data_IF_591767368248
#
_entry.id   IF_591767368248
#
_cell.length_a   1.000
_cell.length_b   1.000
_cell.length_c   1.000
_cell.angle_alpha   90.00
_cell.angle_beta   90.00
_cell.angle_gamma   90.00
#
_symmetry.space_group_name_H-M   'P 1'
#
loop_
_entity.id
_entity.type
_entity.pdbx_description
1 polymer ?
#
# COMPACT_ATOMS: atom_id res chain seq x y z
N UNK A 1 -2.80 -5.70 3.55
CA UNK A 1 -1.44 -5.54 2.70
C UNK A 1 -1.07 -4.35 2.79
N UNK A 2 0.64 -4.83 2.57
CA UNK A 2 1.34 -4.10 3.27
C UNK A 2 1.65 -2.45 2.50
N UNK A 3 2.45 -2.46 1.09
CA UNK A 3 2.73 -1.67 0.35
C UNK A 3 2.61 -2.29 -1.07
N UNK A 4 2.05 -2.69 -1.46
CA UNK A 4 1.26 -3.44 -2.74
C UNK A 4 2.73 -3.86 -3.87
N UNK A 5 2.79 -3.18 -5.02
CA UNK A 5 3.74 -3.41 -5.63
C UNK A 5 5.38 -3.41 -5.06
N UNK A 6 5.66 -2.30 -4.22
CA UNK A 6 6.83 -2.22 -3.71
C UNK A 6 7.14 -3.45 -2.76
N UNK A 7 6.06 -4.27 -1.97
CA UNK A 7 5.96 -5.23 -1.08
C UNK A 7 6.80 -6.46 -2.53
N UNK A 8 6.11 -6.20 -3.54
CA UNK A 8 6.59 -7.27 -4.41
C UNK A 8 8.19 -7.42 -4.78
N UNK A 9 8.11 -6.23 -4.95
CA UNK A 9 9.78 -6.18 -5.53
C UNK A 9 10.84 -6.50 -4.43
N UNK A 10 10.72 -5.63 -3.08
CA UNK A 10 11.85 -5.88 -1.74
C UNK A 10 11.27 -7.65 -1.48
N UNK A 11 10.55 -8.44 -1.91
CA UNK A 11 10.10 -9.76 -1.39
C UNK A 11 10.82 -10.36 -2.75
N UNK A 12 11.22 -10.15 -3.70
CA UNK A 12 11.70 -11.11 -4.69
C UNK A 12 13.14 -11.10 -4.86
N UNK A 13 14.50 -10.45 -4.49
CA UNK A 13 15.52 -10.64 -4.14
C UNK A 13 15.13 -12.20 -2.60
N UNK A 14 14.98 -12.29 -1.80
CA UNK A 14 14.37 -12.91 -0.84
C UNK A 14 13.81 -14.55 -0.90
N UNK A 15 12.65 -14.09 -1.88
CA UNK A 15 12.19 -15.22 -2.01
C UNK A 15 12.83 -15.90 -3.95
N UNK A 16 13.67 -15.26 -4.00
CA UNK A 16 14.51 -15.75 -5.73
C UNK A 16 13.38 -16.02 -6.66
N UNK A 17 12.39 -15.00 -6.33
CA UNK A 17 11.09 -15.39 -7.24
C UNK A 17 11.96 -14.90 -9.24
N UNK A 18 11.33 -15.28 -10.03
CA UNK A 18 11.43 -15.53 -11.35
C UNK A 18 10.81 -13.83 -11.59
N UNK A 19 11.78 -12.83 -12.26
CA UNK A 19 11.23 -11.55 -12.67
C UNK A 19 10.31 -11.44 -13.32
N UNK A 20 9.24 -12.19 -14.44
CA UNK A 20 8.13 -12.09 -14.95
C UNK A 20 6.93 -12.64 -13.84
N UNK A 21 6.80 -13.34 -12.84
CA UNK A 21 6.66 -13.79 -11.40
C UNK A 21 6.05 -12.40 -11.29
N UNK A 22 7.24 -11.93 -10.35
CA UNK A 22 7.20 -10.58 -9.49
C UNK A 22 6.04 -9.53 -10.68
N UNK A 23 6.67 -9.06 -11.91
CA UNK A 23 6.12 -8.24 -12.81
C UNK A 23 4.43 -8.52 -12.61
N UNK A 24 4.05 -9.85 -12.99
CA UNK A 24 2.51 -10.35 -12.85
C UNK A 24 1.97 -10.24 -11.60
N UNK A 25 2.48 -10.08 -10.58
CA UNK A 25 1.79 -10.06 -8.78
C UNK A 25 2.07 -8.34 -8.63
N UNK A 26 3.10 -7.43 -9.49
CA UNK A 26 2.90 -6.46 -9.20
C UNK A 26 1.55 -5.92 -9.98
N UNK A 27 1.61 -6.43 -11.36
CA UNK A 27 0.35 -5.98 -12.36
C UNK A 27 -1.39 -6.39 -11.56
N UNK A 28 -1.20 -7.03 -11.26
CA UNK A 28 -2.82 -7.59 -10.03
C UNK A 28 -2.60 -6.62 -8.87
N UNK A 29 -1.47 -6.33 -8.83
CA UNK A 29 -2.02 -5.48 -7.03
C UNK A 29 -2.41 -4.08 -7.54
N UNK A 30 -1.66 -3.80 -8.99
CA UNK A 30 -1.63 -2.20 -9.08
C UNK A 30 -3.29 -2.37 -9.82
N UNK A 31 -3.94 -3.35 -10.35
CA UNK A 31 -4.93 -3.57 -11.23
C UNK A 31 -6.44 -3.48 -10.02
N UNK A 32 -6.09 -4.32 -8.94
CA UNK A 32 -6.84 -4.56 -7.97
C UNK A 32 -7.21 -3.63 -6.95
N UNK A 33 -5.86 -2.76 -6.75
CA UNK A 33 -5.78 -1.38 -5.84
C UNK A 33 -6.46 -0.08 -6.72
N UNK A 34 -6.05 0.05 -8.23
CA UNK A 34 -6.81 1.03 -9.10
C UNK A 34 -8.21 0.66 -8.91
N UNK A 35 -8.79 -0.46 -9.16
CA UNK A 35 -10.03 -0.78 -8.85
C UNK A 35 -11.07 -0.25 -7.57
N UNK A 36 -10.53 -0.74 -6.46
CA UNK A 36 -10.31 -0.10 -5.06
C UNK A 36 -10.77 1.46 -5.13
N UNK A 37 -9.65 2.36 -5.71
CA UNK A 37 -9.43 3.79 -5.39
C UNK A 37 -10.81 4.28 -6.05
N UNK A 38 -11.75 3.72 -7.39
CA UNK A 38 -12.87 4.08 -7.97
C UNK A 38 -14.21 3.40 -7.24
N UNK A 39 -13.92 2.40 -6.74
CA UNK A 39 -15.20 1.53 -5.90
C UNK A 39 -15.17 2.19 -4.62
N UNK A 40 -14.11 2.83 -3.49
CA UNK A 40 -14.71 2.92 -2.75
C UNK A 40 -15.43 4.26 -2.39
N UNK A 41 -15.07 5.53 -2.96
CA UNK A 41 -15.73 6.86 -3.09
C UNK A 41 -17.27 6.28 -3.59
N UNK A 42 -17.50 5.56 -4.56
CA UNK A 42 -18.43 5.18 -5.34
C UNK A 42 -19.57 4.47 -4.25
N UNK A 43 -19.00 3.08 -3.49
CA UNK A 43 -19.60 2.81 -2.43
C UNK A 43 -20.09 3.82 -0.68
N UNK A 44 -19.24 4.90 -0.42
CA UNK A 44 -19.44 5.34 0.28
C UNK A 44 -20.05 6.79 -0.05
N UNK A 45 -20.60 7.25 -1.61
CA UNK A 45 -21.77 8.15 -1.43
C UNK A 45 -23.32 7.10 -2.04
N UNK A 46 -23.07 6.30 -2.21
CA UNK A 46 -24.07 5.31 -2.21
C UNK A 46 -24.87 4.62 -0.96
N UNK A 47 -24.23 4.94 0.06
CA UNK A 47 -24.49 5.07 1.51
C UNK A 47 -24.36 3.90 2.05
N UNK A 48 -23.28 2.68 1.13
CA UNK A 48 -23.13 1.10 1.42
C UNK A 48 -22.01 1.07 2.76
N UNK A 49 -21.50 2.23 2.58
CA UNK A 49 -20.23 2.60 3.85
C UNK A 49 -20.74 3.61 4.81
N UNK A 50 -21.28 2.99 6.14
CA UNK A 50 -21.68 3.60 6.80
C UNK A 50 -20.45 3.72 7.80
N UNK A 51 -19.42 4.47 8.07
CA UNK A 51 -18.49 4.55 8.69
C UNK A 51 -18.11 5.78 9.34
N UNK A 52 -18.08 6.48 10.24
CA UNK A 52 -17.64 7.51 10.76
C UNK A 52 -15.91 8.08 9.79
N UNK A 53 -15.64 9.13 9.51
CA UNK A 53 -14.01 9.68 9.05
C UNK A 53 -12.87 8.48 9.58
N UNK A 54 -13.02 8.22 11.01
CA UNK A 54 -11.93 7.46 11.69
C UNK A 54 -11.58 6.02 10.97
N UNK A 55 -13.00 5.54 11.08
CA UNK A 55 -13.10 4.14 10.68
C UNK A 55 -12.94 3.67 8.96
N UNK A 56 -13.72 4.90 8.40
CA UNK A 56 -13.22 4.60 7.10
C UNK A 56 -11.80 5.28 6.48
N UNK A 57 -11.21 5.46 7.15
CA UNK A 57 -10.11 5.99 6.96
C UNK A 57 -8.81 4.48 7.21
N UNK A 58 -9.38 4.31 8.37
CA UNK A 58 -8.87 2.66 8.60
C UNK A 58 -9.17 1.88 8.02
N UNK A 59 -10.62 1.79 7.27
CA UNK A 59 -10.65 0.70 5.96
C UNK A 59 -9.93 1.07 5.22
N UNK A 60 -9.93 1.97 4.34
CA UNK A 60 -9.24 2.61 3.07
C UNK A 60 -7.59 2.17 3.24
N UNK A 61 -7.05 3.08 4.37
CA UNK A 61 -5.64 3.07 4.82
C UNK A 61 -5.40 1.18 4.82
N UNK A 62 -6.39 0.54 5.44
CA UNK A 62 -6.08 -1.37 5.82
C UNK A 62 -6.43 -2.23 4.64
N UNK A 63 -7.31 -1.55 3.76
CA UNK A 63 -7.44 -2.80 2.31
C UNK A 63 -6.56 -2.08 0.91
N UNK A 64 -6.85 -0.99 0.55
CA UNK A 64 -6.38 -0.38 -0.55
C UNK A 64 -4.91 -0.91 -0.55
N UNK A 65 -4.22 -1.21 -1.77
CA UNK A 65 -2.73 -1.52 -1.67
C UNK A 65 -1.55 -0.48 -1.93
N UNK A 66 -1.56 0.41 -2.77
CA UNK A 66 -0.74 1.25 -2.73
C UNK A 66 -1.08 2.81 -2.11
N UNK A 67 -0.04 3.62 -1.44
CA UNK A 67 -0.44 4.57 -1.13
C UNK A 67 -0.58 5.87 -1.84
N UNK A 68 -0.83 5.72 -3.25
CA UNK A 68 -1.09 6.30 -4.19
C UNK A 68 -2.69 6.55 -4.48
N UNK A 69 -3.11 5.11 -4.76
CA UNK A 69 -4.68 4.72 -4.74
C UNK A 69 -5.07 4.84 -2.79
N UNK A 70 -4.42 4.87 -2.20
CA UNK A 70 -5.10 5.16 -1.13
C UNK A 70 -5.49 6.68 -1.06
N UNK A 71 -4.58 7.54 -1.24
CA UNK A 71 -4.65 9.17 -1.40
C UNK A 71 -6.08 9.39 -1.78
N UNK A 72 -5.45 8.49 -3.60
CA UNK A 72 -6.43 8.85 -4.63
C UNK A 72 -8.54 8.88 -4.23
N UNK A 73 -8.47 7.84 -3.33
CA UNK A 73 -9.77 6.85 -2.91
C UNK A 73 -10.17 8.25 -1.85
N UNK A 74 -9.28 8.35 -0.80
CA UNK A 74 -10.12 8.96 0.43
C UNK A 74 -10.14 10.67 0.24
N UNK A 75 -9.14 11.24 -1.03
CA UNK A 75 -9.64 12.38 -1.37
C UNK A 75 -10.63 12.78 -2.09
N UNK A 76 -11.53 11.95 -2.53
CA UNK A 76 -12.50 11.76 -3.40
C UNK A 76 -13.57 11.46 -2.42
N UNK A 77 -13.02 11.24 -1.27
CA UNK A 77 -14.51 11.47 0.52
C UNK A 77 -14.34 12.68 0.80
N UNK A 78 -13.33 13.34 2.07
CA UNK A 78 -13.13 14.33 2.13
C UNK A 78 -11.62 13.92 2.57
N UNK A 79 -11.02 15.14 2.94
CA UNK A 79 -9.78 15.77 3.65
C UNK A 79 -9.15 15.08 5.17
N UNK A 80 -10.03 15.07 5.91
CA UNK A 80 -9.87 14.08 7.06
C UNK A 80 -9.88 12.59 6.98
N UNK A 81 -10.45 12.04 6.31
CA UNK A 81 -10.32 10.63 5.78
C UNK A 81 -9.32 10.48 5.34
N UNK A 82 -8.65 11.16 4.13
CA UNK A 82 -7.10 11.40 3.80
C UNK A 82 -6.06 10.89 4.25
N UNK A 83 -6.33 11.93 5.59
CA UNK A 83 -5.06 12.03 6.71
C UNK A 83 -5.18 10.84 7.08
N UNK A 84 -6.05 10.22 7.82
CA UNK A 84 -6.97 8.99 8.47
C UNK A 84 -5.97 7.82 7.88
N UNK A 85 -6.24 7.96 6.57
CA UNK A 85 -6.16 6.46 5.30
C UNK A 85 -3.87 6.68 5.17
N UNK A 86 -4.18 7.61 5.31
CA UNK A 86 -2.55 7.74 4.60
C UNK A 86 -1.87 7.51 5.89
N UNK A 87 -2.22 7.77 6.86
CA UNK A 87 -1.49 7.59 8.25
C UNK A 87 -1.35 5.99 8.77
N UNK A 88 -2.74 5.45 7.86
CA UNK A 88 -2.86 4.17 7.91
C UNK A 88 -1.97 3.22 7.25
N UNK A 89 -1.63 3.77 6.19
CA UNK A 89 -1.09 3.21 5.25
C UNK A 89 0.15 3.26 4.81
N UNK A 90 1.10 4.33 5.70
CA UNK A 90 2.25 4.69 5.90
C UNK A 90 2.92 3.79 6.91
N UNK A 91 1.78 3.60 8.11
CA UNK A 91 2.02 2.78 9.35
C UNK A 91 2.70 1.13 8.94
N UNK A 92 1.44 0.48 7.90
CA UNK A 92 1.98 -1.00 7.12
C UNK A 92 2.98 -0.69 6.25
N UNK A 93 3.05 0.34 5.81
CA UNK A 93 4.04 0.52 4.82
C UNK A 93 5.60 0.11 5.77
N UNK A 94 5.67 1.03 7.09
CA UNK A 94 6.58 0.62 7.80
C UNK A 94 7.22 -0.87 8.22
N UNK A 95 5.86 -1.46 8.41
CA UNK A 95 5.38 -2.81 8.57
C UNK A 95 6.45 -3.60 7.78
N UNK A 96 6.67 -3.69 6.62
CA UNK A 96 7.67 -4.01 5.44
C UNK A 96 9.27 -4.64 5.71
N UNK A 97 10.22 -3.39 6.95
CA UNK A 97 11.11 -4.20 7.50
C UNK A 97 11.30 -5.31 8.64
N UNK A 98 10.28 -4.97 9.23
CA UNK A 98 10.04 -6.88 10.60
C UNK A 98 9.12 -7.66 9.40
N UNK A 99 8.95 -7.65 8.58
CA UNK A 99 8.72 -8.92 7.76
C UNK A 99 9.57 -9.13 6.91
N UNK A 100 10.59 -8.37 6.25
CA UNK A 100 11.52 -8.95 5.24
C UNK A 100 12.50 -9.74 6.69
N UNK A 101 12.77 -8.79 7.70
CA UNK A 101 13.69 -9.16 8.54
C UNK A 101 13.24 -10.82 8.82
N UNK A 102 12.22 -11.13 10.02
CA UNK A 102 11.66 -12.21 10.08
C UNK A 102 11.41 -13.44 8.89
N UNK A 103 11.10 -12.96 7.71
CA UNK A 103 11.42 -13.93 6.83
C UNK A 103 12.44 -14.23 6.37
N UNK A 104 13.49 -13.58 6.10
CA UNK A 104 14.91 -13.25 5.56
C UNK A 104 15.81 -14.61 6.70
N UNK A 105 15.65 -14.47 8.27
CA UNK A 105 16.03 -14.83 9.10
C UNK A 105 15.54 -16.25 8.64
N UNK A 106 13.94 -16.50 8.86
CA UNK A 106 13.08 -18.19 8.63
C UNK A 106 13.65 -18.71 7.57
N UNK A 107 13.97 -18.00 6.44
CA UNK A 107 14.51 -19.18 5.42
C UNK A 107 16.18 -19.55 5.46
N UNK A 108 17.04 -18.07 6.01
CA UNK A 108 18.32 -18.86 6.54
C UNK A 108 17.88 -19.89 7.39
N UNK A 109 17.42 -19.86 8.89
CA UNK A 109 17.23 -21.01 9.60
C UNK A 109 17.13 -22.76 8.89
N UNK A 110 15.82 -22.50 8.07
CA UNK A 110 15.74 -23.40 7.02
C UNK A 110 16.66 -24.27 5.93
N UNK A 111 17.30 -23.07 5.68
CA UNK A 111 18.35 -23.33 4.47
C UNK A 111 20.07 -23.82 5.47
N UNK A 112 19.99 -23.15 6.62
CA UNK A 112 21.31 -23.79 7.31
C UNK A 112 20.85 -25.01 8.13
N UNK A 113 20.12 -26.59 8.47
CA UNK A 113 19.54 -27.07 8.66
C UNK A 113 19.74 -27.75 7.45
N UNK A 114 19.89 -27.47 6.38
CA UNK A 114 20.57 -28.51 4.55
C UNK A 114 21.84 -27.98 4.02
N UNK A 115 22.85 -27.17 5.18
CA UNK A 115 23.99 -27.51 5.14
C UNK A 115 24.97 -26.22 4.34
N UNK A 116 23.21 -25.09 3.70
CA UNK A 116 23.72 -23.97 2.75
C UNK A 116 24.68 -22.97 3.79
N UNK A 117 26.22 -22.27 3.30
CA UNK A 117 26.34 -21.11 3.98
C UNK A 117 25.69 -20.19 3.41
N UNK A 118 24.93 -19.19 4.22
CA UNK A 118 24.05 -18.49 4.26
C UNK A 118 24.67 -17.03 4.46
N UNK A 119 24.98 -16.32 3.05
CA UNK A 119 25.48 -14.84 2.71
C UNK A 119 24.94 -14.44 3.72
N UNK A 120 25.48 -13.19 4.05
CA UNK A 120 24.16 -12.21 4.92
C UNK A 120 23.61 -11.40 4.56
N UNK A 121 22.37 -11.36 4.41
CA UNK A 121 21.86 -10.05 3.38
C UNK A 121 21.21 -9.17 3.88
N UNK A 122 21.53 -8.25 3.24
CA UNK A 122 21.38 -6.77 3.92
C UNK A 122 19.95 -6.30 3.81
N UNK A 123 19.73 -6.04 5.62
CA UNK A 123 18.15 -5.64 5.23
C UNK A 123 18.16 -4.15 4.18
N UNK A 124 16.99 -4.08 3.74
CA UNK A 124 16.77 -3.37 3.02
C UNK A 124 15.58 -2.41 3.96
N UNK A 125 16.12 -1.23 4.22
CA UNK A 125 15.63 0.21 5.55
C UNK A 125 14.58 0.86 4.37
N UNK A 126 13.64 1.00 4.66
CA UNK A 126 12.71 2.11 3.46
C UNK A 126 13.08 3.56 4.09
N UNK A 127 13.62 4.23 3.76
CA UNK A 127 14.54 4.85 3.76
C UNK A 127 13.44 6.37 3.56
N UNK A 128 12.15 6.24 2.79
CA UNK A 128 10.90 6.52 2.38
C UNK A 128 9.87 6.50 4.33
N UNK A 129 10.18 5.51 4.68
CA UNK A 129 9.52 5.46 5.77
C UNK A 129 9.70 6.17 6.82
N UNK A 130 11.48 6.03 6.79
CA UNK A 130 11.70 7.05 8.03
C UNK A 130 12.21 8.54 7.75
N UNK A 131 12.17 9.11 6.39
CA UNK A 131 11.61 10.33 5.88
C UNK A 131 10.58 10.71 6.83
N UNK A 132 9.25 9.83 6.12
CA UNK A 132 7.97 10.33 6.30
C UNK A 132 8.18 10.28 7.90
N UNK A 133 8.08 9.34 8.60
CA UNK A 133 8.36 9.60 10.53
C UNK A 133 8.68 10.77 10.66
N UNK A 134 10.41 11.24 10.44
CA UNK A 134 10.87 12.27 10.83
C UNK A 134 10.28 13.64 10.51
N UNK A 135 9.47 13.39 9.39
CA UNK A 135 9.00 14.93 8.73
C UNK A 135 7.53 15.06 9.13
N UNK A 136 7.12 13.65 10.10
CA UNK A 136 6.14 13.48 10.45
C UNK A 136 6.05 14.10 12.24
N UNK A 137 6.74 13.71 12.94
CA UNK A 137 7.16 14.10 14.34
C UNK A 137 7.61 15.76 14.02
N UNK A 138 8.29 16.29 12.95
CA UNK A 138 8.74 17.49 12.83
C UNK A 138 7.32 18.46 12.63
N UNK A 139 6.68 18.17 11.92
CA UNK A 139 5.10 18.39 11.70
C UNK A 139 4.07 18.46 13.11
N UNK A 140 4.37 17.48 13.73
CA UNK A 140 3.22 17.30 15.05
C UNK A 140 4.07 18.03 16.31
N UNK A 141 5.57 18.79 16.03
CA UNK A 141 6.05 19.37 17.52
C UNK A 141 5.62 20.98 16.67
N UNK A 142 4.54 21.25 15.80
CA UNK A 142 4.05 22.81 15.13
C UNK A 142 5.30 23.74 14.83
N UNK A 143 6.35 23.06 14.97
CA UNK A 143 7.57 23.92 14.66
C UNK A 143 7.31 24.70 13.38
N UNK A 144 6.83 24.41 12.08
CA UNK A 144 6.78 25.08 11.12
C UNK A 144 5.48 25.86 10.74
N UNK A 145 5.81 26.77 10.40
CA UNK A 145 4.84 28.22 10.01
C UNK A 145 3.99 27.49 9.23
N UNK A 146 2.29 27.60 9.36
CA UNK A 146 1.18 27.29 9.06
C UNK A 146 1.52 27.50 7.46
N UNK A 147 1.73 28.41 6.98
CA UNK A 147 1.83 29.06 5.61
C UNK A 147 2.60 27.91 4.99
N UNK A 148 3.85 28.00 5.62
CA UNK A 148 5.06 26.90 4.80
C UNK A 148 3.84 25.01 4.90
N UNK A 149 3.51 25.36 5.96
CA UNK A 149 2.74 23.77 5.70
C UNK A 149 1.48 23.68 4.37
N UNK A 150 0.62 24.66 4.72
CA UNK A 150 0.08 25.19 3.47
C UNK A 150 0.33 24.94 2.02
N UNK A 151 1.29 25.70 1.82
CA UNK A 151 2.35 25.94 0.44
C UNK A 151 2.97 24.51 0.03
N UNK A 152 3.65 23.61 1.09
CA UNK A 152 4.16 22.29 0.95
C UNK A 152 2.81 21.12 0.84
N UNK A 153 1.27 21.76 1.57
CA UNK A 153 0.28 20.62 0.87
C UNK A 153 -0.28 21.07 -0.86
N UNK A 154 -0.34 22.27 -0.84
CA UNK A 154 -0.22 22.20 -2.43
C UNK A 154 0.51 22.21 -3.62
N UNK A 155 1.68 21.57 -3.20
CA UNK A 155 3.06 21.73 -3.64
C UNK A 155 2.61 19.83 -3.95
N UNK A 156 2.29 18.92 -2.95
CA UNK A 156 1.91 17.81 -2.36
C UNK A 156 0.95 16.90 -3.20
N UNK A 157 -0.32 18.21 -3.61
CA UNK A 157 -1.65 17.55 -3.99
C UNK A 157 -1.55 17.94 -5.56
N UNK A 158 -0.57 18.91 -6.14
CA UNK A 158 0.17 18.76 -7.61
C UNK A 158 0.64 17.79 -7.82
N UNK A 159 1.97 17.29 -7.15
CA UNK A 159 2.72 16.23 -7.54
C UNK A 159 2.30 15.17 -7.38
N UNK A 160 0.93 14.33 -6.50
CA UNK A 160 0.25 13.31 -6.58
C UNK A 160 -0.26 13.15 -7.47
N UNK A 161 -1.14 15.05 -7.92
CA UNK A 161 -2.24 14.35 -9.37
C UNK A 161 -1.22 13.91 -10.31
N UNK A 162 0.00 14.44 -10.79
CA UNK A 162 1.19 14.10 -11.88
C UNK A 162 1.79 12.54 -11.60
N UNK A 163 1.49 12.54 -10.45
CA UNK A 163 1.96 10.74 -9.96
C UNK A 163 1.07 9.75 -10.39
N UNK A 164 -0.16 10.33 -9.50
CA UNK A 164 -1.63 9.51 -10.55
C UNK A 164 -1.93 9.30 -11.83
N UNK A 165 -1.71 10.76 -12.29
CA UNK A 165 -1.88 10.63 -14.09
C UNK A 165 -0.62 9.67 -14.36
N UNK A 166 0.48 9.97 -14.41
CA UNK A 166 1.35 9.17 -14.93
C UNK A 166 0.86 7.38 -14.28
N UNK A 167 0.64 7.12 -13.32
CA UNK A 167 0.24 5.46 -13.15
C UNK A 167 -0.99 5.36 -13.78
N UNK A 168 -1.65 6.27 -14.34
CA UNK A 168 -3.12 5.94 -15.32
C UNK A 168 -1.96 5.55 -16.55
N UNK A 169 -1.24 6.10 -17.12
CA UNK A 169 -0.68 5.84 -17.96
C UNK A 169 -0.10 4.64 -18.21
N UNK A 170 0.62 4.29 -17.30
CA UNK A 170 1.54 3.17 -16.88
C UNK A 170 0.92 2.15 -16.64
N UNK A 171 -0.36 2.30 -16.66
CA UNK A 171 -1.56 0.85 -16.81
C UNK A 171 -1.27 0.04 -17.71
N UNK A 172 -0.37 -0.37 -18.72
CA UNK A 172 -0.44 -1.61 -19.86
C UNK A 172 -1.07 -2.73 -19.49
N UNK A 173 -2.45 -2.51 -20.25
CA UNK A 173 -3.59 -3.68 -20.44
C UNK A 173 -2.50 -5.41 -21.22
N UNK A 174 -1.92 -4.71 -21.95
CA UNK A 174 -0.25 -6.21 -21.80
C UNK A 174 0.07 -6.17 -21.23
N UNK A 175 0.13 -6.33 -19.92
CA UNK A 175 1.03 -7.19 -18.40
C UNK A 175 -0.37 -7.72 -17.72
N UNK A 176 -1.14 -6.84 -17.83
CA UNK A 176 -2.82 -7.77 -17.17
C UNK A 176 -2.92 -8.85 -17.92
N UNK A 177 -3.10 -9.00 -19.17
CA UNK A 177 -3.37 -9.89 -19.84
C UNK A 177 -2.21 -11.43 -19.90
N UNK A 178 -1.01 -10.86 -19.85
CA UNK A 178 0.45 -11.88 -19.48
C UNK A 178 0.38 -12.73 -17.94
N UNK A 179 -0.52 -11.66 -17.39
CA UNK A 179 -1.04 -12.54 -15.95
C UNK A 179 -1.99 -14.16 -15.69
N UNK A 180 -2.78 -14.03 -16.75
CA UNK A 180 -3.62 -15.26 -17.06
C UNK A 180 -4.47 -15.57 -16.05
N UNK A 181 -5.79 -16.01 -16.61
CA UNK A 181 -6.98 -16.35 -15.90
C UNK A 181 -6.72 -16.51 -13.98
N UNK A 182 -5.96 -17.70 -13.95
CA UNK A 182 -5.24 -18.28 -13.12
C UNK A 182 -5.41 -17.01 -12.07
N UNK A 183 -4.14 -16.81 -12.23
CA UNK A 183 -3.64 -15.83 -11.71
C UNK A 183 -4.65 -14.49 -11.11
N UNK A 184 -5.09 -14.00 -11.96
CA UNK A 184 -6.37 -12.71 -11.90
C UNK A 184 -8.01 -13.56 -10.80
N UNK A 185 -8.21 -14.55 -11.14
CA UNK A 185 -9.05 -15.60 -10.25
C UNK A 185 -8.48 -15.48 -8.73
N UNK A 186 -7.38 -15.77 -8.82
CA UNK A 186 -6.82 -15.64 -7.03
C UNK A 186 -6.22 -14.27 -6.63
N UNK A 187 -5.90 -13.28 -7.24
CA UNK A 187 -5.93 -12.22 -7.02
C UNK A 187 -7.53 -11.46 -6.86
N UNK A 188 -8.17 -11.85 -7.00
CA UNK A 188 -9.64 -11.30 -6.91
C UNK A 188 -10.34 -11.95 -6.32
N UNK A 189 -10.15 -13.46 -5.51
CA UNK A 189 -10.24 -13.79 -4.51
C UNK A 189 -9.75 -13.37 -3.24
N UNK A 190 -8.34 -13.08 -2.98
CA UNK A 190 -7.54 -12.26 -1.80
C UNK A 190 -8.24 -10.70 -1.87
N UNK A 191 -8.61 -10.29 -2.91
CA UNK A 191 -9.22 -8.88 -3.15
C UNK A 191 -10.35 -8.51 -2.42
N UNK A 192 -11.32 -9.76 -2.70
CA UNK A 192 -12.79 -9.83 -2.29
C UNK A 192 -12.64 -10.24 -0.29
N UNK A 193 -11.56 -11.21 -0.05
CA UNK A 193 -11.11 -11.34 1.06
C UNK A 193 -10.70 -9.99 1.96
N UNK A 194 -10.05 -9.40 1.55
CA UNK A 194 -9.10 -8.06 1.87
C UNK A 194 -10.57 -7.22 1.93
N UNK A 195 -11.36 -6.87 1.37
CA UNK A 195 -12.52 -5.61 1.69
C UNK A 195 -13.31 -6.40 2.35
N UNK A 196 -14.09 -7.34 2.50
CA UNK A 196 -14.93 -8.21 3.39
C UNK A 196 -14.87 -7.99 4.76
N UNK A 197 -13.40 -9.14 4.70
CA UNK A 197 -13.05 -8.90 6.18
C UNK A 197 -12.41 -7.66 6.97
N UNK A 198 -11.77 -6.77 5.87
CA UNK A 198 -11.56 -5.15 6.44
C UNK A 198 -12.80 -5.04 6.89
N UNK A 199 -13.85 -4.38 5.65
CA UNK A 199 -14.94 -4.26 6.65
C UNK A 199 -15.20 -4.71 7.81
N UNK A 200 -15.55 -6.07 8.25
CA UNK A 200 -15.62 -6.90 9.47
C UNK A 200 -14.96 -6.33 10.36
N UNK A 201 -13.45 -6.11 10.38
CA UNK A 201 -13.15 -5.97 11.21
C UNK A 201 -12.99 -4.64 11.67
N UNK A 202 -13.38 -3.70 10.65
CA UNK A 202 -13.51 -1.91 11.36
C UNK A 202 -14.61 -2.08 11.85
N UNK A 203 -15.71 -2.92 11.07
CA UNK A 203 -17.36 -2.79 12.07
C UNK A 203 -17.28 -3.56 13.13
N UNK A 204 -16.24 -4.35 13.68
CA UNK A 204 -16.24 -4.76 14.87
C UNK A 204 -15.29 -4.24 15.99
N UNK A 205 -14.68 -3.25 15.26
CA UNK A 205 -13.48 -2.41 16.12
C UNK A 205 -14.14 -0.89 16.57
N UNK A 206 -14.86 -0.56 15.71
CA UNK A 206 -15.84 0.95 15.87
C UNK A 206 -17.25 0.82 16.40
#
# INVERSE_FOLDING_TARGET
AICGAAAVLAFEPTLRAAPHKSAVAVATVVLFGTLSMFLYPVFYHAGWLNFDTQALGIYIGGTVHEVAQVVGAASNIDPATTEVATIVKMTRVALLVPVLLVLGMYLRSAASHAGGQGKSAKLPIPWFAVGFLVLAIINSLDIIPADIVAAIRRLDVFALTMAMTALGIETRFAQIRKAGPRVMALGFILYVWLLLGGYGIVKLAT
#
